data_IF_330619590613
#
_entry.id   IF_330619590613
#
_cell.length_a   1.000
_cell.length_b   1.000
_cell.length_c   1.000
_cell.angle_alpha   90.00
_cell.angle_beta   90.00
_cell.angle_gamma   90.00
#
_symmetry.space_group_name_H-M   'P 1'
#
loop_
_entity.id
_entity.type
_entity.pdbx_description
1 polymer ?
#
# COMPACT_ATOMS: atom_id res chain seq x y z
N UNK A 1 -11.22 48.62 59.36
CA UNK A 1 -11.70 47.88 58.23
C UNK A 1 -10.16 48.14 56.81
N UNK A 2 -9.29 46.95 57.29
CA UNK A 2 -8.40 46.66 56.26
C UNK A 2 -8.54 45.51 55.12
N UNK A 3 -8.48 45.97 53.98
CA UNK A 3 -8.40 44.97 53.56
C UNK A 3 -6.86 44.68 52.64
N UNK A 4 -6.78 43.88 52.92
CA UNK A 4 -5.53 43.19 52.47
C UNK A 4 -5.37 42.49 51.40
N UNK A 5 -4.89 43.40 50.00
CA UNK A 5 -5.21 42.89 48.63
C UNK A 5 -3.32 41.68 48.74
N UNK A 6 -4.02 40.70 48.29
CA UNK A 6 -2.76 39.38 48.25
C UNK A 6 -2.71 39.49 46.54
N UNK A 7 -1.35 39.58 46.69
CA UNK A 7 -0.97 39.74 44.77
C UNK A 7 -0.15 38.20 44.52
N UNK A 8 -0.70 37.70 43.73
CA UNK A 8 -0.23 36.48 43.19
C UNK A 8 0.60 36.37 41.87
N UNK A 9 1.21 36.25 42.13
CA UNK A 9 2.64 36.14 41.34
C UNK A 9 2.56 35.17 40.53
N UNK A 10 1.85 34.87 38.99
CA UNK A 10 2.01 33.68 38.43
C UNK A 10 3.30 33.59 38.02
N UNK A 11 4.01 32.74 38.26
CA UNK A 11 5.31 31.90 37.66
C UNK A 11 5.07 31.56 36.67
N UNK A 12 5.20 32.10 34.98
CA UNK A 12 5.07 30.95 34.20
C UNK A 12 6.45 30.32 33.79
N UNK A 13 6.57 28.91 33.71
CA UNK A 13 7.89 28.45 33.73
C UNK A 13 7.85 28.35 32.20
N UNK A 14 8.97 28.64 31.42
CA UNK A 14 9.34 28.51 29.68
C UNK A 14 8.94 27.33 29.55
N UNK A 15 8.62 26.54 28.96
CA UNK A 15 8.11 25.40 28.24
C UNK A 15 9.37 25.12 27.55
N UNK A 16 10.53 24.82 27.69
CA UNK A 16 11.72 24.51 26.75
C UNK A 16 11.57 23.37 25.88
N UNK A 17 10.31 23.85 24.39
CA UNK A 17 10.53 22.77 23.68
C UNK A 17 11.48 22.42 23.28
N UNK A 18 11.78 21.12 23.79
CA UNK A 18 13.11 20.38 22.95
C UNK A 18 12.36 20.20 21.50
N UNK A 19 12.49 21.07 20.93
CA UNK A 19 12.57 20.41 19.55
C UNK A 19 14.02 18.88 18.93
N UNK A 20 13.66 17.73 19.56
CA UNK A 20 14.27 16.88 19.19
C UNK A 20 14.54 17.51 17.21
N UNK A 21 15.88 17.61 16.58
CA UNK A 21 15.85 17.98 15.34
C UNK A 21 16.19 16.28 14.87
N UNK A 22 15.11 16.08 14.32
CA UNK A 22 14.96 14.31 13.91
C UNK A 22 16.36 14.45 12.78
N UNK A 23 17.16 13.41 12.47
CA UNK A 23 18.27 13.54 12.22
C UNK A 23 17.72 12.61 10.40
N UNK A 24 18.17 13.32 9.77
CA UNK A 24 17.70 12.60 8.09
C UNK A 24 17.90 10.89 8.65
N UNK A 25 18.94 10.58 8.85
CA UNK A 25 18.85 8.83 9.09
C UNK A 25 17.34 8.76 9.81
N UNK A 26 17.08 8.93 10.67
CA UNK A 26 16.36 8.29 11.75
C UNK A 26 14.67 8.89 10.84
N UNK A 27 14.59 9.33 9.56
CA UNK A 27 13.44 9.84 9.17
C UNK A 27 13.23 8.13 8.28
N UNK A 28 13.91 7.45 8.14
CA UNK A 28 14.35 6.64 7.28
C UNK A 28 14.60 4.93 7.86
N UNK A 29 14.18 4.73 8.98
CA UNK A 29 14.58 4.04 9.93
C UNK A 29 16.06 3.56 10.18
N UNK A 30 17.02 4.56 10.32
CA UNK A 30 18.14 4.04 10.11
C UNK A 30 19.07 5.18 11.37
N UNK A 31 19.49 4.56 12.25
CA UNK A 31 20.28 5.06 13.32
C UNK A 31 21.55 5.52 13.70
N UNK A 32 21.86 6.39 13.51
CA UNK A 32 23.20 6.95 13.34
C UNK A 32 23.92 7.46 14.29
N UNK A 33 24.92 7.03 15.07
CA UNK A 33 25.82 7.34 16.27
C UNK A 33 27.56 7.72 15.90
N UNK A 34 27.86 9.05 16.03
CA UNK A 34 29.26 9.81 16.17
C UNK A 34 30.30 8.47 17.03
N UNK A 35 31.02 8.10 16.04
CA UNK A 35 32.17 7.24 16.91
C UNK A 35 33.07 8.22 17.28
N UNK A 36 33.63 9.45 16.94
CA UNK A 36 34.57 10.00 17.13
C UNK A 36 34.31 11.58 17.48
N UNK A 37 32.87 11.39 18.35
CA UNK A 37 32.80 12.90 18.97
C UNK A 37 32.14 13.90 17.74
N UNK A 38 31.79 13.52 16.63
CA UNK A 38 31.39 14.11 15.96
C UNK A 38 30.12 15.19 16.12
N UNK A 39 30.23 16.47 15.83
CA UNK A 39 29.03 17.20 16.46
C UNK A 39 27.23 17.30 15.62
N UNK A 40 26.36 17.70 15.88
CA UNK A 40 25.22 17.09 15.56
C UNK A 40 25.13 18.21 14.07
N UNK A 41 25.63 19.17 13.91
CA UNK A 41 26.36 20.01 12.71
C UNK A 41 26.60 19.23 11.74
N UNK A 42 28.23 18.58 11.89
CA UNK A 42 29.07 17.63 11.07
C UNK A 42 27.97 16.69 10.90
N UNK A 43 27.00 16.29 12.02
CA UNK A 43 26.52 14.40 11.77
C UNK A 43 25.61 15.24 10.49
N UNK A 44 24.79 15.77 10.35
CA UNK A 44 23.87 16.79 9.77
C UNK A 44 24.54 16.73 8.33
N UNK A 45 25.55 17.14 7.73
CA UNK A 45 26.44 17.47 6.35
C UNK A 45 26.45 16.32 6.38
N UNK A 46 27.44 14.96 7.14
CA UNK A 46 27.36 13.92 6.43
C UNK A 46 26.48 13.43 6.18
N UNK A 47 25.43 12.80 7.01
CA UNK A 47 23.87 12.19 6.60
C UNK A 47 23.40 12.71 4.98
N UNK A 48 23.88 14.56 4.93
CA UNK A 48 23.16 14.77 3.82
C UNK A 48 23.80 14.54 2.79
N UNK A 49 25.07 14.11 2.89
CA UNK A 49 26.63 13.90 1.14
C UNK A 49 25.88 12.80 1.38
N UNK A 50 26.09 11.45 2.27
CA UNK A 50 25.44 10.21 2.12
C UNK A 50 24.54 9.90 1.33
N UNK A 51 23.43 10.43 1.58
CA UNK A 51 22.25 10.31 1.01
C UNK A 51 22.17 10.98 -0.21
N UNK A 52 22.96 12.16 -0.63
CA UNK A 52 23.15 12.07 -1.70
C UNK A 52 23.78 11.17 -3.05
N UNK A 53 24.79 10.94 -1.99
CA UNK A 53 25.68 9.75 -2.92
C UNK A 53 24.87 8.40 -2.67
N UNK A 54 24.04 7.98 -1.99
CA UNK A 54 23.44 6.35 -1.76
C UNK A 54 22.45 6.60 -2.89
N UNK A 55 21.48 7.80 -3.10
CA UNK A 55 20.65 8.29 -4.14
C UNK A 55 21.28 8.15 -5.56
N UNK A 56 22.47 8.46 -5.75
CA UNK A 56 23.13 8.55 -6.76
C UNK A 56 23.44 7.04 -7.19
N UNK A 57 24.05 6.20 -6.34
CA UNK A 57 24.73 4.55 -6.53
C UNK A 57 23.41 4.05 -6.52
N UNK A 58 22.41 4.27 -6.12
CA UNK A 58 20.73 2.89 -6.03
C UNK A 58 19.86 3.09 -7.35
N UNK A 59 20.00 4.54 -7.45
CA UNK A 59 18.78 4.99 -8.53
C UNK A 59 17.63 5.08 -7.40
N UNK A 60 17.47 5.06 -5.98
CA UNK A 60 16.45 5.08 -5.37
C UNK A 60 16.39 6.35 -3.95
N UNK A 61 15.49 7.11 -4.34
CA UNK A 61 15.00 7.89 -3.52
C UNK A 61 14.27 7.52 -2.65
N UNK A 62 14.36 7.65 -0.99
CA UNK A 62 13.27 6.99 -0.13
C UNK A 62 11.87 8.29 -0.64
N UNK A 63 12.37 9.22 -0.41
CA UNK A 63 10.95 10.29 -0.29
C UNK A 63 9.89 9.86 -1.08
N UNK A 64 11.03 9.93 -2.89
CA UNK A 64 9.85 9.55 -3.83
C UNK A 64 9.39 8.15 -3.82
N UNK A 65 10.13 7.42 -3.12
CA UNK A 65 9.28 5.79 -2.93
C UNK A 65 8.51 5.54 -2.17
N UNK A 66 8.72 6.41 -1.13
CA UNK A 66 7.25 6.60 -0.02
C UNK A 66 6.51 7.29 -0.66
N UNK A 67 6.09 8.06 -1.63
CA UNK A 67 4.96 8.67 -2.25
C UNK A 67 4.55 7.51 -3.14
N UNK A 68 5.63 7.08 -3.68
CA UNK A 68 4.90 5.30 -4.74
C UNK A 68 4.20 4.26 -3.86
N UNK A 69 4.46 4.66 -2.72
CA UNK A 69 3.80 3.38 -2.14
C UNK A 69 2.66 3.78 -1.98
N UNK A 70 2.66 5.11 -1.42
CA UNK A 70 0.84 5.70 -0.91
C UNK A 70 0.03 5.24 -2.69
N UNK A 71 0.74 5.43 -3.30
CA UNK A 71 0.09 5.84 -4.99
C UNK A 71 -0.52 3.90 -4.95
N UNK A 72 0.60 3.06 -4.94
CA UNK A 72 0.56 2.07 -5.25
C UNK A 72 -0.62 1.31 -4.14
N UNK A 73 -0.79 1.89 -2.74
CA UNK A 73 -1.90 1.14 -1.88
C UNK A 73 -3.46 1.67 -2.49
N UNK A 74 -3.34 3.22 -3.01
CA UNK A 74 -4.56 3.54 -3.24
C UNK A 74 -5.33 2.60 -4.91
N UNK A 75 -3.43 1.92 -5.51
CA UNK A 75 -4.17 1.29 -7.16
C UNK A 75 -4.72 -0.47 -6.04
N UNK A 76 -3.69 -0.57 -4.97
CA UNK A 76 -4.04 -2.06 -4.72
C UNK A 76 -5.59 -2.14 -4.13
N UNK A 77 -6.63 -0.98 -3.28
CA UNK A 77 -7.40 -1.16 -2.90
C UNK A 77 -8.18 -0.94 -4.33
N UNK A 78 -8.34 -0.20 -5.33
CA UNK A 78 -9.57 -0.06 -6.36
C UNK A 78 -9.19 -1.52 -7.15
N UNK A 79 -8.03 -1.98 -7.52
CA UNK A 79 -8.06 -3.46 -7.54
C UNK A 79 -8.63 -4.11 -7.27
N UNK A 80 -8.76 -4.31 -5.95
CA UNK A 80 -9.60 -4.82 -5.19
C UNK A 80 -10.97 -5.18 -4.91
N UNK A 81 -11.33 -3.60 -4.84
CA UNK A 81 -12.59 -3.12 -5.69
C UNK A 81 -13.12 -3.41 -6.59
N UNK A 82 -12.26 -3.62 -7.62
CA UNK A 82 -12.60 -4.08 -8.86
C UNK A 82 -12.56 -5.54 -9.22
N UNK A 83 -11.72 -6.26 -8.47
CA UNK A 83 -12.11 -7.76 -8.47
C UNK A 83 -13.50 -8.38 -7.35
N UNK A 84 -14.09 -7.45 -6.63
CA UNK A 84 -14.88 -7.77 -5.76
C UNK A 84 -16.21 -7.67 -6.98
N UNK A 85 -16.19 -6.66 -7.67
CA UNK A 85 -17.13 -6.63 -8.69
C UNK A 85 -17.04 -7.72 -10.30
N UNK A 86 -15.97 -8.53 -10.43
CA UNK A 86 -15.40 -9.36 -10.93
C UNK A 86 -16.94 -10.43 -10.61
N UNK A 87 -16.75 -10.88 -12.21
CA UNK A 87 -18.27 -11.62 -11.66
C UNK A 87 -19.89 -10.99 -11.87
N UNK A 88 -19.85 -10.26 -11.23
CA UNK A 88 -21.23 -9.62 -11.48
C UNK A 88 -21.74 -9.50 -12.88
N UNK A 89 -23.37 -10.00 -12.77
CA UNK A 89 -23.97 -10.25 -13.89
C UNK A 89 -23.87 -11.58 -14.58
N UNK A 90 -23.06 -12.49 -14.07
CA UNK A 90 -22.89 -13.61 -14.93
C UNK A 90 -23.75 -14.73 -14.74
N UNK A 91 -24.73 -14.42 -13.54
CA UNK A 91 -25.87 -15.31 -13.51
C UNK A 91 -26.90 -15.11 -14.35
N UNK A 92 -27.03 -13.29 -14.87
CA UNK A 92 -27.88 -12.99 -15.60
C UNK A 92 -27.89 -13.54 -17.36
N UNK A 93 -26.05 -13.18 -17.29
CA UNK A 93 -25.81 -13.48 -18.65
C UNK A 93 -26.53 -15.14 -19.16
N UNK A 94 -25.63 -16.03 -18.22
CA UNK A 94 -25.97 -17.52 -17.88
C UNK A 94 -27.51 -17.63 -17.86
N UNK A 95 -27.99 -17.06 -17.70
CA UNK A 95 -29.43 -16.98 -17.66
C UNK A 95 -30.50 -17.05 -19.04
N UNK A 96 -29.90 -15.82 -19.88
CA UNK A 96 -29.89 -15.08 -20.94
C UNK A 96 -29.64 -16.32 -22.21
N UNK A 97 -28.20 -16.73 -22.20
CA UNK A 97 -27.80 -17.72 -22.89
C UNK A 97 -28.41 -18.91 -22.68
N UNK A 98 -28.70 -19.37 -21.47
CA UNK A 98 -29.29 -20.72 -21.36
C UNK A 98 -30.85 -20.91 -22.06
N UNK A 99 -31.57 -19.74 -21.52
CA UNK A 99 -32.91 -19.45 -22.22
C UNK A 99 -32.90 -19.78 -23.77
N UNK A 100 -31.80 -18.97 -24.29
CA UNK A 100 -32.24 -19.14 -25.66
C UNK A 100 -31.87 -20.47 -26.26
N UNK A 101 -30.42 -21.16 -25.56
CA UNK A 101 -30.35 -22.30 -25.77
C UNK A 101 -31.28 -23.59 -25.68
N UNK A 102 -32.23 -23.47 -24.34
CA UNK A 102 -33.45 -24.25 -23.89
C UNK A 102 -34.56 -23.93 -24.97
N UNK A 103 -34.26 -22.88 -25.29
CA UNK A 103 -35.48 -22.66 -26.65
C UNK A 103 -35.71 -23.40 -27.67
N UNK A 104 -34.60 -23.39 -27.88
CA UNK A 104 -34.37 -23.90 -29.35
C UNK A 104 -34.49 -25.42 -29.05
N UNK A 105 -34.16 -26.62 -27.77
CA UNK A 105 -34.34 -27.12 -28.04
C UNK A 105 -35.58 -27.99 -27.16
N UNK A 106 -36.44 -27.17 -26.73
CA UNK A 106 -37.98 -27.29 -26.32
C UNK A 106 -38.28 -27.32 -27.26
N UNK A 107 -37.71 -26.39 -28.41
CA UNK A 107 -38.74 -26.71 -29.74
C UNK A 107 -39.02 -28.02 -30.35
N UNK A 108 -37.60 -28.43 -30.46
CA UNK A 108 -37.18 -29.46 -31.29
C UNK A 108 -37.73 -30.60 -30.76
N UNK A 109 -37.65 -30.68 -29.15
CA UNK A 109 -38.25 -31.81 -28.55
C UNK A 109 -39.47 -32.19 -27.94
N UNK A 110 -39.78 -31.73 -27.65
CA UNK A 110 -41.48 -31.14 -27.24
C UNK A 110 -42.93 -30.64 -27.44
N UNK A 111 -42.06 -29.05 -28.80
CA UNK A 111 -43.24 -28.60 -29.17
C UNK A 111 -43.18 -27.41 -28.40
N UNK A 112 -42.68 -27.56 -27.45
CA UNK A 112 -42.89 -26.01 -26.57
C UNK A 112 -41.59 -25.34 -25.96
N UNK A 113 -41.30 -24.26 -26.83
CA UNK A 113 -40.21 -23.52 -26.43
C UNK A 113 -40.01 -22.79 -25.22
N UNK A 114 -41.37 -22.39 -24.85
CA UNK A 114 -41.01 -21.80 -23.15
C UNK A 114 -41.13 -22.78 -22.02
N UNK A 115 -41.55 -23.85 -22.09
CA UNK A 115 -40.99 -25.05 -21.13
C UNK A 115 -39.39 -24.84 -20.98
N UNK A 116 -38.53 -24.87 -22.29
CA UNK A 116 -37.24 -25.30 -22.57
C UNK A 116 -36.50 -24.23 -21.96
N UNK A 117 -37.01 -23.02 -22.69
CA UNK A 117 -36.59 -21.43 -22.22
C UNK A 117 -36.10 -21.23 -20.59
N UNK A 118 -37.38 -21.58 -19.54
CA UNK A 118 -37.40 -21.93 -18.17
C UNK A 118 -36.24 -22.80 -17.52
N UNK A 119 -36.18 -23.98 -18.24
CA UNK A 119 -35.11 -24.99 -17.43
C UNK A 119 -33.82 -24.35 -18.00
N UNK A 120 -33.45 -23.88 -19.37
CA UNK A 120 -32.29 -23.13 -19.81
C UNK A 120 -31.79 -22.46 -19.09
N UNK A 121 -33.04 -21.27 -18.68
CA UNK A 121 -32.40 -20.13 -17.90
C UNK A 121 -32.07 -20.72 -16.59
N UNK A 122 -32.69 -21.15 -16.29
CA UNK A 122 -32.64 -22.13 -14.68
C UNK A 122 -31.12 -22.45 -14.58
N UNK A 123 -31.04 -23.54 -15.46
CA UNK A 123 -29.36 -24.00 -15.53
C UNK A 123 -28.28 -23.04 -16.48
N UNK A 124 -28.39 -22.23 -16.64
CA UNK A 124 -27.80 -21.20 -17.12
C UNK A 124 -27.58 -20.26 -16.00
N UNK A 125 -28.22 -19.92 -15.52
CA UNK A 125 -28.07 -18.65 -13.97
C UNK A 125 -27.27 -19.39 -13.03
N UNK A 126 -27.29 -20.65 -12.73
CA UNK A 126 -26.41 -21.90 -11.80
C UNK A 126 -25.05 -21.58 -12.52
N UNK A 127 -24.90 -22.29 -13.47
CA UNK A 127 -23.71 -22.19 -14.48
C UNK A 127 -23.01 -20.23 -14.41
N UNK A 128 -24.07 -19.82 -14.65
CA UNK A 128 -22.99 -17.71 -14.22
C UNK A 128 -22.58 -17.67 -13.33
N UNK A 129 -23.77 -18.18 -12.08
CA UNK A 129 -22.81 -17.91 -10.86
C UNK A 129 -21.53 -18.28 -10.30
N UNK A 130 -21.62 -20.26 -10.83
CA UNK A 130 -20.13 -20.27 -10.63
C UNK A 130 -18.89 -19.91 -11.57
N UNK A 131 -19.26 -19.56 -12.57
CA UNK A 131 -17.83 -18.97 -13.23
C UNK A 131 -18.05 -17.29 -12.79
N UNK A 132 -18.90 -16.96 -12.31
CA UNK A 132 -18.74 -15.31 -11.69
C UNK A 132 -18.12 -15.35 -10.34
N UNK A 133 -18.07 -16.31 -9.02
CA UNK A 133 -17.14 -16.65 -8.04
C UNK A 133 -15.87 -17.14 -8.45
N UNK A 134 -15.78 -18.14 -9.66
CA UNK A 134 -14.49 -18.39 -9.60
C UNK A 134 -13.46 -17.00 -10.80
N UNK A 135 -14.27 -16.39 -11.16
CA UNK A 135 -13.67 -14.57 -12.12
C UNK A 135 -13.31 -14.16 -11.30
N UNK A 136 -14.02 -13.94 -9.87
CA UNK A 136 -14.04 -12.93 -8.41
C UNK A 136 -13.04 -13.37 -8.26
N UNK A 137 -12.90 -14.66 -7.09
CA UNK A 137 -11.15 -15.49 -6.87
C UNK A 137 -10.44 -15.33 -7.26
N UNK A 138 -9.88 -15.51 -8.65
CA UNK A 138 -8.90 -15.59 -9.84
C UNK A 138 -8.89 -13.61 -9.77
N UNK A 139 -9.45 -12.84 -9.66
CA UNK A 139 -8.90 -11.71 -9.88
C UNK A 139 -9.08 -10.94 -8.46
N UNK A 140 -9.24 -11.66 -7.33
CA UNK A 140 -8.93 -11.46 -5.61
C UNK A 140 -7.55 -11.75 -6.02
N UNK A 141 -7.09 -12.69 -5.94
CA UNK A 141 -5.73 -13.46 -6.38
C UNK A 141 -4.86 -12.77 -6.84
N UNK A 142 -4.93 -12.64 -8.13
CA UNK A 142 -4.42 -11.22 -8.97
C UNK A 142 -4.23 -10.30 -8.06
N UNK A 143 -4.94 -9.36 -7.72
CA UNK A 143 -5.42 -7.87 -7.06
C UNK A 143 -4.09 -8.30 -6.16
N UNK A 144 -4.50 -9.40 -4.79
CA UNK A 144 -3.07 -9.61 -4.23
C UNK A 144 -1.87 -9.87 -4.36
N UNK A 145 -1.97 -10.86 -5.05
CA UNK A 145 -0.54 -11.12 -6.10
C UNK A 145 0.45 -9.88 -6.48
N UNK A 146 -0.66 -8.92 -7.25
CA UNK A 146 0.30 -7.94 -7.81
C UNK A 146 0.91 -6.62 -6.41
N UNK A 147 -0.46 -6.61 -5.61
CA UNK A 147 -0.22 -5.68 -4.36
C UNK A 147 1.10 -6.54 -3.43
N UNK A 148 1.67 -7.77 -3.21
CA UNK A 148 2.36 -8.51 -2.33
C UNK A 148 4.30 -7.83 -3.42
N UNK A 149 3.83 -8.04 -4.71
CA UNK A 149 5.26 -8.12 -5.96
C UNK A 149 5.79 -6.39 -5.90
N UNK A 150 4.71 -5.55 -5.50
CA UNK A 150 4.76 -4.25 -5.20
C UNK A 150 5.73 -3.67 -4.21
N UNK A 151 5.22 -4.46 -3.02
CA UNK A 151 5.49 -4.48 -1.77
C UNK A 151 7.45 -4.82 -1.49
N UNK A 152 7.45 -6.24 -2.42
CA UNK A 152 8.53 -6.83 -2.25
C UNK A 152 9.35 -6.07 -2.82
N UNK A 153 9.00 -5.38 -3.94
CA UNK A 153 9.93 -4.27 -5.17
C UNK A 153 10.10 -3.02 -3.92
N UNK A 154 9.41 -2.58 -3.48
CA UNK A 154 9.53 -1.39 -2.40
C UNK A 154 10.61 -1.51 -1.36
N UNK A 155 10.64 -3.02 -0.54
CA UNK A 155 11.68 -3.24 0.79
C UNK A 155 12.63 -3.11 -0.10
N UNK A 156 12.72 -4.01 -1.43
CA UNK A 156 14.22 -4.18 -1.97
C UNK A 156 14.75 -3.22 -2.40
N UNK A 157 14.39 -2.21 -3.03
CA UNK A 157 14.65 -1.08 -3.15
C UNK A 157 15.31 -0.06 -2.10
N UNK A 158 14.40 0.37 -1.18
CA UNK A 158 14.86 0.51 0.74
C UNK A 158 15.86 0.11 1.09
N UNK A 159 16.10 -1.35 1.18
CA UNK A 159 16.90 -2.48 1.93
C UNK A 159 18.14 -1.50 0.75
N UNK A 160 18.46 -1.52 -0.57
CA UNK A 160 19.63 -1.15 -1.34
C UNK A 160 20.08 0.31 -0.75
N UNK A 161 19.27 1.12 -0.72
CA UNK A 161 19.19 2.35 -0.38
C UNK A 161 19.87 2.56 1.19
N UNK A 162 19.35 1.68 2.33
CA UNK A 162 19.89 1.78 3.52
C UNK A 162 21.14 1.67 3.58
N UNK A 163 21.08 0.07 2.65
CA UNK A 163 22.83 -0.83 2.59
C UNK A 163 24.02 0.52 2.24
N UNK A 164 23.45 1.13 1.03
CA UNK A 164 24.47 2.57 0.27
C UNK A 164 24.72 2.97 1.47
N UNK A 165 23.77 4.09 1.72
CA UNK A 165 23.67 5.07 2.81
C UNK A 165 24.69 4.74 4.38
N UNK A 166 24.12 3.40 4.95
CA UNK A 166 24.82 2.64 5.81
C UNK A 166 26.60 2.87 5.52
N UNK A 167 26.79 2.09 4.47
CA UNK A 167 28.63 1.85 4.35
C UNK A 167 29.44 3.38 3.67
N UNK A 168 28.41 4.68 3.05
CA UNK A 168 28.96 5.60 3.35
C UNK A 168 29.36 6.33 4.21
N UNK A 169 28.12 6.60 5.75
CA UNK A 169 28.36 6.85 6.84
C UNK A 169 29.08 6.12 7.87
N UNK A 170 29.58 4.54 7.75
CA UNK A 170 30.68 3.65 8.12
C UNK A 170 31.86 4.46 7.85
N UNK A 171 32.04 4.50 6.86
CA UNK A 171 33.05 5.08 5.94
C UNK A 171 33.60 6.80 6.44
N UNK A 172 32.20 7.49 6.98
CA UNK A 172 33.05 8.84 7.69
C UNK A 172 32.95 8.51 9.16
N UNK A 173 33.23 7.21 9.67
CA UNK A 173 33.85 7.13 11.07
C UNK A 173 32.02 7.36 11.91
N UNK A 174 30.83 6.76 11.68
CA UNK A 174 29.46 6.54 11.99
C UNK A 174 29.30 5.34 12.30
N UNK A 175 28.79 4.81 13.73
CA UNK A 175 28.09 3.57 14.07
C UNK A 175 26.82 3.75 13.73
N UNK A 176 26.00 2.85 12.02
CA UNK A 176 24.66 2.21 11.71
C UNK A 176 24.28 1.55 12.82
N UNK A 177 22.51 1.57 12.54
CA UNK A 177 22.00 0.36 12.94
C UNK A 177 20.75 0.53 12.00
N UNK A 178 20.39 -0.44 11.51
CA UNK A 178 18.52 -0.22 10.86
C UNK A 178 18.14 -1.52 10.80
#
# INVERSE_FOLDING_TARGET
MKKSLAILIAIAAPLAANAQSQSLGSTMDVYVFPAEGQDSSQQSKDEAACYEWAVGNTGTDPFDLAKQEQADQQQAQADMQAAEQAGQGSAARGAVRGAAAGALIGEIANDDASEGAAWGAAAGAVRGRRQGRQAQEQAQQQAAGHAEQREEATEQQLSNFRNAFSVCLEAKEYMVKY
#
